data_IF_610705945179
#
_entry.id   IF_610705945179
#
_cell.length_a   1.000
_cell.length_b   1.000
_cell.length_c   1.000
_cell.angle_alpha   90.00
_cell.angle_beta   90.00
_cell.angle_gamma   90.00
#
_symmetry.space_group_name_H-M   'P 1'
#
loop_
_entity.id
_entity.type
_entity.pdbx_description
1 polymer ?
#
# COMPACT_ATOMS: atom_id res chain seq x y z
N UNK A 1 0.16 20.09 -19.49
CA UNK A 1 -0.65 18.94 -20.34
C UNK A 1 -1.92 18.94 -19.35
N UNK A 2 -2.75 18.31 -19.75
CA UNK A 2 -3.97 18.83 -19.26
C UNK A 2 -3.65 16.90 -18.56
N UNK A 3 -4.27 16.54 -17.31
CA UNK A 3 -4.36 14.98 -16.55
C UNK A 3 -5.32 14.45 -17.48
N UNK A 4 -5.10 12.91 -17.56
CA UNK A 4 -6.08 12.32 -17.44
C UNK A 4 -6.60 11.70 -16.54
N UNK A 5 -7.80 10.85 -16.91
CA UNK A 5 -8.91 10.80 -15.79
C UNK A 5 -8.39 9.86 -14.42
N UNK A 6 -7.94 8.99 -15.32
CA UNK A 6 -6.36 8.03 -14.34
C UNK A 6 -5.73 8.74 -13.26
N UNK A 7 -4.87 9.82 -14.18
CA UNK A 7 -4.25 10.47 -13.50
C UNK A 7 -4.83 11.60 -12.63
N UNK A 8 -6.19 12.11 -12.42
CA UNK A 8 -6.75 12.45 -11.13
C UNK A 8 -6.91 11.97 -10.34
N UNK A 9 -7.45 10.52 -11.11
CA UNK A 9 -7.88 9.68 -9.49
C UNK A 9 -6.88 9.10 -9.08
N UNK A 10 -5.33 9.53 -9.49
CA UNK A 10 -4.50 8.88 -8.49
C UNK A 10 -3.62 9.94 -7.96
N UNK A 11 -3.82 10.99 -8.33
CA UNK A 11 -3.83 12.42 -7.54
C UNK A 11 -4.56 12.66 -6.32
N UNK A 12 -5.57 12.45 -7.00
CA UNK A 12 -6.78 12.76 -6.02
C UNK A 12 -6.76 12.11 -4.45
N UNK A 13 -6.30 10.62 -4.61
CA UNK A 13 -6.28 9.86 -3.68
C UNK A 13 -5.04 9.41 -3.25
N UNK A 14 -4.01 10.17 -3.42
CA UNK A 14 -3.13 10.17 -2.95
C UNK A 14 -2.35 10.73 -1.80
N UNK A 15 -2.36 10.29 -0.47
CA UNK A 15 -2.42 10.99 0.33
C UNK A 15 -0.98 11.86 0.66
N UNK A 16 -1.09 12.97 1.42
CA UNK A 16 0.00 13.99 1.45
C UNK A 16 -0.34 13.85 2.88
N UNK A 17 1.17 13.44 3.52
CA UNK A 17 1.48 13.52 5.48
C UNK A 17 2.48 14.61 5.56
N UNK A 18 2.13 15.17 6.67
CA UNK A 18 3.01 16.35 7.44
C UNK A 18 4.50 15.39 7.02
N UNK A 19 5.51 15.97 6.96
CA UNK A 19 7.04 15.75 6.55
C UNK A 19 7.56 16.02 8.59
N UNK A 20 8.80 15.03 8.74
CA UNK A 20 9.61 15.07 9.72
C UNK A 20 10.69 14.92 9.26
N UNK A 21 11.93 15.28 10.17
CA UNK A 21 13.07 14.90 10.07
C UNK A 21 13.53 14.52 11.38
N UNK A 22 14.42 13.07 10.99
CA UNK A 22 15.48 12.92 12.04
C UNK A 22 16.70 13.51 12.24
N UNK A 23 16.74 13.88 13.46
CA UNK A 23 18.36 14.19 14.03
C UNK A 23 19.12 13.62 13.27
N UNK A 24 20.26 14.05 13.25
CA UNK A 24 22.08 12.76 13.10
C UNK A 24 22.18 11.76 13.53
N UNK A 25 22.20 12.17 15.19
CA UNK A 25 21.99 10.69 15.88
C UNK A 25 20.75 9.49 16.24
N UNK A 26 19.78 10.05 14.96
CA UNK A 26 18.51 8.38 15.17
C UNK A 26 19.02 8.30 14.05
N UNK A 27 18.87 9.18 12.60
CA UNK A 27 19.29 8.73 11.26
C UNK A 27 21.00 6.95 11.27
N UNK A 28 21.49 7.91 12.01
CA UNK A 28 22.80 6.71 12.18
C UNK A 28 22.44 5.63 13.23
N UNK A 29 21.37 5.36 13.61
CA UNK A 29 20.82 4.27 14.50
C UNK A 29 19.41 3.58 13.82
N UNK A 30 19.34 4.22 12.40
CA UNK A 30 18.26 3.23 11.80
C UNK A 30 19.09 1.95 11.07
N UNK A 31 18.07 0.77 10.67
CA UNK A 31 18.27 -0.39 10.27
C UNK A 31 18.96 -0.39 9.40
N UNK A 32 20.35 -0.37 9.08
CA UNK A 32 21.08 -0.32 7.84
C UNK A 32 20.99 -1.20 6.25
N UNK A 33 20.21 -2.51 6.72
CA UNK A 33 19.85 -3.21 5.66
C UNK A 33 18.03 -2.50 5.13
N UNK A 34 17.77 -1.50 5.93
CA UNK A 34 16.73 -1.32 5.08
C UNK A 34 16.79 0.48 4.80
N UNK A 35 17.78 1.00 4.88
CA UNK A 35 18.05 2.30 5.49
C UNK A 35 19.81 2.36 4.41
N UNK A 36 20.15 1.21 3.50
CA UNK A 36 21.08 1.25 2.55
C UNK A 36 22.14 2.84 2.51
N UNK A 37 21.26 3.66 2.89
CA UNK A 37 22.43 5.05 2.14
C UNK A 37 22.37 5.96 3.19
N UNK A 38 23.65 6.08 3.54
CA UNK A 38 23.90 7.29 4.51
C UNK A 38 22.72 8.65 4.12
N UNK A 39 22.00 9.67 4.45
CA UNK A 39 21.82 10.61 3.98
C UNK A 39 21.43 11.54 5.04
N UNK A 40 21.98 13.05 4.73
CA UNK A 40 22.17 14.06 5.50
C UNK A 40 21.01 14.72 6.22
N UNK A 41 20.04 14.06 5.68
CA UNK A 41 18.19 14.41 6.10
C UNK A 41 17.76 13.07 5.90
N UNK A 42 17.14 12.31 7.03
CA UNK A 42 16.22 11.33 6.77
C UNK A 42 14.79 11.99 6.78
N UNK A 43 14.07 11.96 5.96
CA UNK A 43 12.75 12.44 6.24
C UNK A 43 11.73 11.37 6.77
N UNK A 44 10.73 11.59 7.34
CA UNK A 44 9.74 10.87 7.91
C UNK A 44 8.07 11.04 8.37
N UNK A 45 7.06 10.01 8.20
CA UNK A 45 5.86 10.71 8.81
C UNK A 45 5.50 9.50 9.76
N UNK A 46 4.98 9.68 10.61
CA UNK A 46 3.83 8.91 11.92
C UNK A 46 3.08 8.21 10.96
N UNK A 47 2.48 7.28 11.18
CA UNK A 47 1.38 6.28 10.68
C UNK A 47 0.18 7.35 11.37
N UNK A 48 0.01 7.42 12.45
CA UNK A 48 -1.15 8.35 12.50
C UNK A 48 -1.03 9.44 11.90
N UNK A 49 -0.05 10.23 11.52
CA UNK A 49 0.00 11.38 10.55
C UNK A 49 -1.06 10.79 8.79
N UNK A 50 -0.56 9.82 8.56
CA UNK A 50 -1.21 9.04 7.76
C UNK A 50 -2.57 8.72 7.60
N UNK A 51 -3.03 8.16 8.89
CA UNK A 51 -4.77 8.28 9.16
C UNK A 51 -5.42 9.15 8.83
N UNK A 52 -4.23 10.19 9.42
CA UNK A 52 -5.63 11.48 9.62
C UNK A 52 -5.39 12.63 7.96
N UNK A 53 -4.72 12.30 7.21
CA UNK A 53 -4.86 12.51 5.81
C UNK A 53 -6.05 11.82 5.11
N UNK A 54 -7.01 11.08 6.16
CA UNK A 54 -8.12 9.60 5.39
C UNK A 54 -9.05 10.21 6.08
N UNK A 55 -9.11 11.49 6.96
CA UNK A 55 -10.09 11.57 8.35
C UNK A 55 -11.34 12.44 7.07
N UNK A 56 -11.01 13.72 6.33
CA UNK A 56 -12.18 14.04 5.54
C UNK A 56 -12.78 13.28 4.25
N UNK A 57 -12.05 12.54 3.69
CA UNK A 57 -11.88 11.42 2.83
C UNK A 57 -12.95 10.32 3.48
N UNK A 58 -12.83 9.70 4.54
CA UNK A 58 -13.93 8.73 5.46
C UNK A 58 -14.92 9.05 5.47
N UNK A 59 -15.11 10.55 6.03
CA UNK A 59 -16.78 11.76 6.48
C UNK A 59 -17.55 11.80 5.22
N UNK A 60 -16.38 12.39 3.81
CA UNK A 60 -17.16 12.73 2.56
C UNK A 60 -17.14 12.49 1.25
N UNK A 61 -15.98 11.26 1.57
CA UNK A 61 -15.45 10.95 0.29
C UNK A 61 -14.56 11.71 -0.96
N UNK A 62 -13.38 11.47 -0.96
CA UNK A 62 -12.74 11.92 -2.19
C UNK A 62 -13.00 12.19 -3.43
N UNK A 63 -13.12 13.29 -3.66
CA UNK A 63 -13.87 14.06 -4.44
C UNK A 63 -12.79 13.71 -6.32
N UNK A 64 -13.38 13.01 -6.83
CA UNK A 64 -12.37 13.07 -8.10
C UNK A 64 -13.02 13.20 -9.73
N UNK A 65 -12.68 15.13 -9.80
CA UNK A 65 -12.84 14.96 -11.40
C UNK A 65 -12.56 14.22 -12.31
N UNK A 66 -13.69 14.11 -13.33
CA UNK A 66 -13.66 13.05 -13.92
C UNK A 66 -14.50 13.97 -15.45
N UNK A 67 -13.48 13.75 -16.43
CA UNK A 67 -14.57 14.50 -17.88
C UNK A 67 -15.07 13.35 -18.41
N UNK A 68 -16.01 13.20 -19.16
CA UNK A 68 -17.17 12.61 -19.49
C UNK A 68 -17.09 12.56 -20.94
N UNK A 69 -17.05 13.78 -21.65
CA UNK A 69 -17.00 13.99 -23.19
C UNK A 69 -16.02 14.50 -23.70
N UNK A 70 -14.57 14.51 -24.66
CA UNK A 70 -13.50 14.45 -25.16
C UNK A 70 -14.26 16.05 -25.57
N UNK A 71 -15.57 16.43 -26.24
CA UNK A 71 -15.73 17.69 -27.16
C UNK A 71 -16.54 18.19 -26.26
N UNK A 72 -17.18 18.20 -25.04
CA UNK A 72 -17.52 19.96 -23.97
C UNK A 72 -16.49 19.49 -23.10
N UNK A 73 -16.80 20.82 -22.25
CA UNK A 73 -15.30 21.17 -21.31
C UNK A 73 -17.03 20.28 -19.33
N UNK A 74 -17.33 19.67 -20.01
CA UNK A 74 -18.12 19.16 -18.88
C UNK A 74 -17.86 17.73 -18.11
N UNK A 75 -17.33 18.44 -16.65
CA UNK A 75 -16.37 17.89 -16.01
C UNK A 75 -18.16 17.41 -14.72
N UNK A 76 -17.56 16.19 -14.39
CA UNK A 76 -18.29 15.60 -13.19
C UNK A 76 -17.02 15.36 -12.01
N UNK A 77 -17.27 15.70 -10.84
CA UNK A 77 -17.04 15.36 -9.60
C UNK A 77 -16.98 14.02 -9.14
N UNK A 78 -16.57 12.93 -8.93
CA UNK A 78 -17.18 11.54 -8.24
C UNK A 78 -16.55 11.20 -6.83
N UNK A 79 -17.32 11.32 -6.23
CA UNK A 79 -17.04 10.86 -4.60
C UNK A 79 -16.82 9.31 -4.50
N UNK A 80 -15.71 8.98 -4.22
CA UNK A 80 -15.12 7.94 -3.38
C UNK A 80 -14.93 7.71 -1.81
N UNK A 81 -15.54 6.70 -1.26
CA UNK A 81 -14.95 6.16 0.10
C UNK A 81 -14.03 5.01 0.73
N UNK A 82 -13.09 5.78 0.60
CA UNK A 82 -11.58 4.35 1.03
C UNK A 82 -12.27 3.69 2.12
N UNK A 83 -11.53 2.26 2.11
CA UNK A 83 -11.13 1.42 2.85
C UNK A 83 -10.75 0.16 3.28
N UNK A 84 -10.44 0.04 4.35
CA UNK A 84 -9.08 -0.47 4.77
C UNK A 84 -9.14 -1.84 3.91
N UNK A 85 -8.67 -2.53 2.64
CA UNK A 85 -8.53 -3.60 2.58
C UNK A 85 -7.85 -4.55 2.69
N UNK A 86 -6.19 -4.39 3.30
CA UNK A 86 -5.06 -4.99 3.71
C UNK A 86 -4.16 -4.14 4.12
N UNK A 87 -3.67 -4.91 5.04
CA UNK A 87 -2.29 -4.33 5.80
C UNK A 87 -1.35 -5.29 6.39
N UNK A 88 -0.24 -5.15 6.06
CA UNK A 88 0.65 -5.76 6.89
C UNK A 88 2.18 -4.61 7.30
N UNK A 89 2.16 -4.72 8.53
CA UNK A 89 3.29 -3.62 8.99
C UNK A 89 4.68 -4.61 9.57
N UNK A 90 5.81 -4.67 9.62
CA UNK A 90 6.64 -5.04 9.75
C UNK A 90 7.78 -4.77 10.53
N UNK A 91 8.45 -4.90 11.54
CA UNK A 91 9.36 -3.62 12.39
C UNK A 91 10.45 -4.71 12.63
N UNK A 92 11.88 -3.88 12.95
CA UNK A 92 12.82 -4.77 13.42
C UNK A 92 12.85 -4.84 14.79
N UNK A 93 12.69 -4.46 15.62
CA UNK A 93 12.48 -4.78 17.06
C UNK A 93 11.12 -5.78 17.01
N UNK A 94 11.87 -7.12 17.74
CA UNK A 94 11.18 -8.19 18.48
C UNK A 94 10.65 -7.73 20.02
N UNK A 95 11.27 -6.80 20.48
CA UNK A 95 11.06 -6.44 21.82
C UNK A 95 9.51 -5.86 22.20
N UNK A 96 9.06 -5.00 20.69
CA UNK A 96 7.49 -4.66 20.71
C UNK A 96 6.63 -5.82 20.90
N UNK A 97 7.06 -7.29 20.29
CA UNK A 97 6.45 -8.04 20.33
C UNK A 97 6.62 -9.07 21.82
N UNK A 98 7.65 -8.70 22.62
CA UNK A 98 7.74 -9.54 24.16
C UNK A 98 6.63 -8.73 25.49
N UNK A 99 6.42 -7.57 24.79
CA UNK A 99 5.72 -6.46 25.95
C UNK A 99 4.20 -7.44 25.84
N UNK A 100 4.01 -8.74 25.29
CA UNK A 100 2.62 -8.96 24.93
C UNK A 100 2.48 -10.52 25.30
N UNK A 101 3.78 -11.15 25.63
CA UNK A 101 3.49 -12.37 26.43
C UNK A 101 3.38 -12.40 28.20
N UNK A 102 3.94 -11.02 28.57
CA UNK A 102 3.79 -11.17 29.92
C UNK A 102 2.20 -10.98 30.70
N UNK A 103 1.51 -10.05 29.42
CA UNK A 103 0.29 -10.01 30.12
C UNK A 103 -0.90 -11.22 30.03
N UNK A 104 -0.87 -12.43 29.67
CA UNK A 104 -1.57 -13.48 29.37
C UNK A 104 -0.95 -14.95 29.91
N UNK A 105 -0.50 -14.87 30.79
CA UNK A 105 0.32 -15.46 31.89
C UNK A 105 -0.42 -16.25 33.18
N UNK A 106 -1.03 -15.41 33.36
CA UNK A 106 -2.04 -16.05 34.86
C UNK A 106 -3.02 -16.79 34.55
N UNK A 107 -2.61 -18.37 33.99
CA UNK A 107 -3.71 -19.60 35.12
C UNK A 107 -3.05 -20.34 34.02
N UNK A 108 -3.02 -21.76 34.88
CA UNK A 108 -2.97 -22.75 34.55
C UNK A 108 -1.73 -23.94 34.21
N UNK A 109 -0.53 -24.09 35.02
CA UNK A 109 -0.63 -25.29 35.99
C UNK A 109 -0.60 -26.99 34.95
N UNK A 110 0.80 -27.08 34.82
CA UNK A 110 1.07 -29.12 34.65
C UNK A 110 0.77 -29.63 33.31
N UNK A 111 1.67 -30.52 32.96
CA UNK A 111 2.67 -31.27 33.09
C UNK A 111 3.42 -31.75 31.96
N UNK A 112 4.77 -31.99 32.00
CA UNK A 112 6.23 -32.67 31.27
C UNK A 112 5.96 -33.22 30.13
N UNK A 113 6.31 -33.32 28.76
CA UNK A 113 7.34 -34.64 28.76
C UNK A 113 8.10 -34.11 27.31
N UNK A 114 9.40 -34.42 27.45
CA UNK A 114 10.20 -34.13 25.79
C UNK A 114 9.94 -35.97 25.07
N UNK A 115 10.03 -35.36 23.73
CA UNK A 115 10.64 -36.43 23.10
C UNK A 115 10.76 -35.74 21.24
N UNK A 116 11.93 -35.27 21.23
CA UNK A 116 12.11 -35.14 19.60
C UNK A 116 12.22 -36.45 18.50
N UNK A 117 11.51 -36.17 17.73
CA UNK A 117 11.32 -36.56 16.53
C UNK A 117 12.04 -35.88 15.30
N UNK A 118 13.12 -35.84 14.54
CA UNK A 118 13.59 -35.61 13.21
C UNK A 118 12.70 -35.74 12.13
N UNK A 119 12.12 -35.14 11.28
CA UNK A 119 11.58 -35.03 9.93
C UNK A 119 12.35 -34.32 9.04
N UNK A 120 13.21 -34.26 8.31
CA UNK A 120 13.76 -34.04 6.79
C UNK A 120 12.29 -33.80 6.16
N UNK A 121 12.36 -32.64 5.64
CA UNK A 121 11.16 -32.62 4.33
C UNK A 121 11.74 -31.15 4.04
N UNK A 122 13.40 -31.39 2.93
CA UNK A 122 13.26 -30.92 1.80
C UNK A 122 12.35 -31.24 0.78
N UNK A 123 12.46 -29.99 0.03
CA UNK A 123 11.61 -30.28 -1.41
C UNK A 123 10.81 -29.62 -1.68
N UNK A 124 10.07 -28.73 -1.92
CA UNK A 124 9.59 -27.70 -2.81
C UNK A 124 9.92 -26.86 -3.56
N UNK A 125 11.32 -26.52 -3.81
CA UNK A 125 11.86 -25.07 -4.84
C UNK A 125 11.97 -25.78 -6.17
N UNK A 126 10.86 -25.17 -7.01
CA UNK A 126 11.33 -25.27 -8.83
C UNK A 126 10.88 -23.81 -8.92
N UNK A 127 11.66 -23.15 -8.94
CA UNK A 127 11.05 -21.79 -10.19
C UNK A 127 11.76 -21.90 -11.55
N UNK A 128 10.58 -21.50 -11.87
CA UNK A 128 10.47 -21.62 -13.27
C UNK A 128 9.67 -20.27 -13.63
N UNK A 129 10.00 -19.06 -14.45
CA UNK A 129 11.41 -19.16 -15.12
C UNK A 129 10.74 -17.38 -16.11
N UNK A 130 11.65 -16.44 -15.96
CA UNK A 130 11.44 -15.48 -16.64
C UNK A 130 13.05 -14.65 -17.01
N UNK A 131 13.14 -14.92 -17.99
CA UNK A 131 14.71 -14.47 -18.82
C UNK A 131 15.84 -14.38 -18.66
N UNK A 132 16.86 -15.02 -19.11
CA UNK A 132 18.16 -14.70 -19.91
C UNK A 132 18.72 -13.72 -19.36
N UNK A 133 20.29 -13.21 -18.83
CA UNK A 133 21.19 -13.62 -19.53
C UNK A 133 22.33 -13.79 -18.58
N UNK A 134 23.86 -14.37 -18.81
CA UNK A 134 25.11 -14.61 -17.87
C UNK A 134 25.37 -13.28 -17.51
N UNK A 135 25.95 -14.29 -16.31
CA UNK A 135 27.03 -13.62 -15.43
C UNK A 135 27.09 -14.20 -13.76
N UNK A 136 28.56 -14.95 -13.80
CA UNK A 136 28.93 -15.93 -12.33
C UNK A 136 29.22 -14.76 -11.53
N UNK A 137 28.57 -15.02 -10.52
CA UNK A 137 29.17 -14.39 -9.18
C UNK A 137 28.75 -15.44 -8.20
N UNK A 138 30.24 -15.79 -7.28
CA UNK A 138 29.81 -16.81 -5.98
C UNK A 138 29.16 -16.21 -4.82
N UNK A 139 28.05 -17.01 -4.21
CA UNK A 139 27.94 -17.48 -3.00
C UNK A 139 28.32 -16.27 -2.03
N UNK A 140 27.53 -15.58 -1.30
CA UNK A 140 27.92 -14.89 -0.15
C UNK A 140 26.74 -14.48 0.09
N UNK A 141 26.42 -15.98 1.71
CA UNK A 141 25.61 -15.48 2.56
C UNK A 141 23.86 -14.96 2.05
N UNK A 142 23.23 -15.84 2.15
CA UNK A 142 21.54 -15.98 2.06
C UNK A 142 21.46 -15.83 4.16
N UNK A 143 21.56 -14.45 4.59
CA UNK A 143 20.37 -14.18 5.73
C UNK A 143 19.29 -14.85 5.39
N UNK A 144 18.79 -15.18 7.03
CA UNK A 144 17.57 -15.94 6.95
C UNK A 144 16.35 -14.40 6.65
N UNK A 145 15.64 -15.02 5.93
CA UNK A 145 14.64 -14.10 4.89
C UNK A 145 13.79 -13.34 6.11
N UNK A 146 14.01 -13.73 7.25
CA UNK A 146 13.26 -13.09 9.00
C UNK A 146 13.94 -11.77 8.90
N UNK A 147 15.50 -11.40 8.51
CA UNK A 147 16.66 -10.72 8.69
C UNK A 147 16.06 -9.43 7.90
N UNK A 148 15.30 -9.55 6.67
CA UNK A 148 15.58 -8.65 5.36
C UNK A 148 14.08 -7.89 5.61
N UNK A 149 12.85 -8.89 5.77
CA UNK A 149 11.60 -8.49 5.78
C UNK A 149 11.40 -7.85 7.55
N UNK A 150 12.23 -7.91 8.48
CA UNK A 150 11.16 -7.73 9.94
C UNK A 150 10.33 -8.79 10.66
N UNK A 151 10.07 -8.77 11.73
CA UNK A 151 9.25 -9.09 12.23
C UNK A 151 7.84 -8.87 11.79
N UNK A 152 6.55 -9.49 11.38
CA UNK A 152 5.56 -9.38 11.51
C UNK A 152 4.93 -8.19 13.07
N UNK A 153 4.44 -6.99 12.85
CA UNK A 153 3.90 -6.90 14.12
C UNK A 153 2.26 -6.93 13.91
N UNK A 154 1.74 -6.23 12.88
CA UNK A 154 0.37 -6.38 12.48
C UNK A 154 -0.06 -6.73 11.12
N UNK A 155 -1.13 -7.78 11.00
CA UNK A 155 -1.53 -7.78 9.82
C UNK A 155 -3.47 -7.40 9.91
N UNK A 156 -3.89 -7.30 8.77
CA UNK A 156 -4.90 -7.39 8.39
C UNK A 156 -5.50 -7.28 7.22
N UNK A 157 -6.82 -8.54 6.83
CA UNK A 157 -7.14 -8.39 5.45
C UNK A 157 -8.81 -8.57 5.92
N UNK A 158 -9.40 -7.68 4.82
CA UNK A 158 -10.39 -7.52 5.03
C UNK A 158 -11.51 -8.69 4.48
N UNK A 159 -12.41 -9.16 4.99
CA UNK A 159 -13.35 -10.37 3.99
C UNK A 159 -14.86 -10.04 4.11
N UNK A 160 -15.22 -8.98 4.65
CA UNK A 160 -16.47 -8.45 4.39
C UNK A 160 -17.04 -7.75 3.23
N UNK A 161 -18.05 -8.02 2.81
CA UNK A 161 -18.53 -7.07 1.40
C UNK A 161 -18.25 -5.86 1.53
N UNK A 162 -18.25 -5.31 0.63
CA UNK A 162 -18.05 -3.64 0.46
C UNK A 162 -19.08 -3.12 1.59
N UNK A 163 -20.69 -3.22 1.47
CA UNK A 163 -21.67 -2.28 2.09
C UNK A 163 -21.58 -2.76 3.45
N UNK A 164 -20.73 -3.59 4.41
CA UNK A 164 -20.63 -3.80 5.73
C UNK A 164 -19.50 -3.62 6.58
N UNK A 165 -18.50 -2.64 5.46
CA UNK A 165 -17.19 -2.22 5.60
C UNK A 165 -17.69 -0.93 6.56
N UNK A 166 -16.81 -0.30 7.60
CA UNK A 166 -17.12 1.14 8.38
C UNK A 166 -15.64 1.85 7.73
N UNK A 167 -15.79 2.78 7.21
CA UNK A 167 -14.47 3.83 6.42
C UNK A 167 -12.89 3.42 7.03
N UNK A 168 -12.05 3.70 6.35
CA UNK A 168 -10.69 3.50 6.53
C UNK A 168 -10.88 3.82 7.88
N UNK A 169 -10.51 5.38 8.52
CA UNK A 169 -10.16 5.98 9.79
C UNK A 169 -10.85 5.09 11.06
N UNK A 170 -12.16 4.86 10.74
CA UNK A 170 -12.69 4.38 12.02
C UNK A 170 -12.68 3.09 12.15
N UNK A 171 -12.36 1.94 10.95
CA UNK A 171 -11.57 0.75 11.11
C UNK A 171 -10.26 0.43 11.49
N UNK A 172 -9.07 1.54 10.97
CA UNK A 172 -7.86 1.82 11.65
C UNK A 172 -7.98 2.38 13.62
N UNK A 173 -8.75 3.03 13.93
CA UNK A 173 -9.24 3.03 15.26
C UNK A 173 -9.90 2.44 15.82
N UNK A 174 -10.22 1.31 15.63
CA UNK A 174 -10.76 -0.11 16.13
C UNK A 174 -9.54 -1.08 16.23
N UNK A 175 -8.70 -0.96 15.44
CA UNK A 175 -7.56 -2.05 15.06
C UNK A 175 -6.56 -1.77 16.14
N UNK A 176 -6.67 0.14 16.31
CA UNK A 176 -5.20 0.72 17.40
C UNK A 176 -5.71 0.26 18.19
N UNK A 177 -7.00 0.16 19.27
CA UNK A 177 -7.22 0.09 20.44
C UNK A 177 -6.03 -0.96 20.95
N UNK A 178 -6.38 -1.93 20.15
CA UNK A 178 -5.50 -3.67 20.40
C UNK A 178 -4.26 -3.57 20.14
N UNK A 179 -3.84 -2.39 18.86
CA UNK A 179 -2.76 -2.12 18.21
C UNK A 179 -2.09 -0.98 18.49
N UNK A 180 -1.85 -0.07 19.40
CA UNK A 180 -1.35 1.12 19.54
C UNK A 180 -0.15 1.47 18.42
N UNK A 181 0.88 0.71 18.23
CA UNK A 181 1.85 1.01 16.71
C UNK A 181 0.99 1.50 15.66
N UNK A 182 0.21 1.00 15.53
CA UNK A 182 -0.64 1.74 14.40
C UNK A 182 -0.71 3.35 14.49
N UNK A 183 -0.59 4.02 16.23
CA UNK A 183 -0.57 4.83 15.86
C UNK A 183 0.79 6.16 16.25
N UNK A 184 1.44 4.77 16.84
CA UNK A 184 2.88 5.88 17.02
C UNK A 184 3.90 5.38 16.16
N UNK A 185 4.17 3.98 15.19
CA UNK A 185 5.38 3.81 14.52
C UNK A 185 5.68 4.69 13.41
N UNK A 186 6.73 5.07 12.94
CA UNK A 186 7.28 5.88 12.14
C UNK A 186 7.38 5.16 10.64
N UNK A 187 7.44 5.97 9.57
CA UNK A 187 7.62 4.97 8.48
C UNK A 187 8.90 4.37 8.22
N UNK A 188 10.15 5.16 8.62
CA UNK A 188 11.16 4.98 9.50
C UNK A 188 12.21 3.75 9.96
N UNK A 189 11.17 3.71 10.83
CA UNK A 189 10.86 2.36 11.67
C UNK A 189 10.36 0.94 11.05
N UNK A 190 9.89 1.08 10.01
CA UNK A 190 9.34 -0.09 9.16
C UNK A 190 9.95 -0.61 8.14
N UNK A 191 9.89 -1.77 7.81
CA UNK A 191 10.44 -2.33 6.75
C UNK A 191 9.97 -1.94 5.74
N UNK A 192 10.81 -2.23 4.62
CA UNK A 192 10.19 -2.06 3.12
C UNK A 192 9.22 -2.60 2.72
N UNK A 193 8.86 -3.60 3.61
CA UNK A 193 8.05 -4.91 2.96
C UNK A 193 6.21 -4.65 3.37
N UNK A 194 6.40 -3.51 4.60
CA UNK A 194 5.46 -2.66 5.05
C UNK A 194 4.58 -2.35 4.26
N UNK A 195 3.33 -2.67 3.47
CA UNK A 195 2.47 -2.01 2.88
C UNK A 195 0.84 -1.96 3.75
N UNK A 196 0.04 -1.37 2.85
CA UNK A 196 -1.66 -1.19 3.02
C UNK A 196 -2.18 -1.36 1.60
N UNK A 197 -3.15 -1.84 1.53
CA UNK A 197 -4.14 -1.53 -0.10
C UNK A 197 -5.61 -0.50 0.80
N UNK A 198 -5.91 -0.09 -0.14
CA UNK A 198 -7.05 0.62 0.11
C UNK A 198 -8.10 0.53 -0.71
N UNK A 199 -9.58 0.19 -0.70
CA UNK A 199 -10.10 -0.11 -1.57
C UNK A 199 -11.36 0.81 -1.68
N UNK A 200 -11.60 1.84 -3.03
CA UNK A 200 -12.15 3.17 -3.46
C UNK A 200 -13.30 2.65 -3.88
N UNK A 201 -14.75 2.83 -3.06
CA UNK A 201 -15.88 2.66 -3.89
C UNK A 201 -16.54 3.82 -3.77
N UNK A 202 -17.10 4.04 -5.40
CA UNK A 202 -17.83 5.22 -5.66
C UNK A 202 -19.16 5.51 -4.55
N UNK A 203 -19.84 7.00 -4.27
CA UNK A 203 -20.71 7.07 -3.50
C UNK A 203 -21.67 7.87 -4.28
N UNK A 204 -21.26 8.62 -4.78
CA UNK A 204 -21.47 10.01 -5.69
C UNK A 204 -21.43 10.51 -6.55
N UNK A 205 -22.38 11.34 -7.42
CA UNK A 205 -21.23 12.13 -8.19
C UNK A 205 -21.95 13.82 -8.43
N UNK A 206 -21.39 14.84 -8.98
CA UNK A 206 -22.00 15.99 -8.96
C UNK A 206 -21.68 16.56 -10.67
N UNK A 207 -22.64 17.06 -11.00
CA UNK A 207 -24.35 16.85 -10.98
C UNK A 207 -24.64 15.69 -10.90
N UNK A 208 -25.58 15.10 -10.03
CA UNK A 208 -26.76 13.96 -9.54
C UNK A 208 -27.10 13.55 -11.07
N UNK A 209 -27.87 13.90 -12.38
CA UNK A 209 -28.25 13.97 -13.26
C UNK A 209 -28.10 13.13 -14.50
N UNK A 210 -26.63 12.66 -14.37
CA UNK A 210 -25.88 12.07 -15.32
C UNK A 210 -25.66 10.22 -14.94
N UNK A 211 -26.43 9.28 -15.40
CA UNK A 211 -26.18 7.95 -15.56
C UNK A 211 -25.17 7.41 -16.33
N UNK A 212 -23.98 7.52 -15.99
CA UNK A 212 -22.97 7.38 -16.90
C UNK A 212 -22.56 5.56 -16.27
N UNK A 213 -22.83 4.57 -16.78
CA UNK A 213 -22.42 3.19 -16.44
C UNK A 213 -21.14 3.00 -15.69
N UNK A 214 -20.09 3.52 -16.44
CA UNK A 214 -18.51 3.59 -16.26
C UNK A 214 -18.13 4.62 -15.01
N UNK A 215 -19.14 5.15 -14.53
CA UNK A 215 -18.80 5.90 -13.14
C UNK A 215 -18.98 5.03 -11.59
N UNK A 216 -19.42 3.75 -12.23
CA UNK A 216 -19.54 2.46 -11.51
C UNK A 216 -17.68 1.76 -10.66
N UNK A 217 -17.23 2.38 -11.18
CA UNK A 217 -15.85 1.66 -11.55
C UNK A 217 -15.20 1.83 -9.76
N UNK A 218 -14.62 0.56 -9.84
CA UNK A 218 -13.96 0.46 -8.26
C UNK A 218 -12.49 0.57 -8.23
N UNK A 219 -11.76 1.07 -7.38
CA UNK A 219 -10.13 1.03 -7.51
C UNK A 219 -10.00 0.40 -6.05
N UNK A 220 -8.33 -0.54 -5.97
CA UNK A 220 -8.09 -1.01 -4.85
C UNK A 220 -6.90 -0.52 -5.31
N UNK A 221 -5.98 0.89 -4.42
CA UNK A 221 -4.52 1.31 -4.79
C UNK A 221 -4.22 0.02 -3.47
N UNK A 222 -2.73 0.12 -3.62
CA UNK A 222 -1.27 -0.26 -3.02
C UNK A 222 -0.19 0.78 -2.83
N UNK A 223 -0.08 0.75 -0.96
CA UNK A 223 1.06 1.86 -0.89
C UNK A 223 1.85 1.38 -0.39
N UNK A 224 3.14 1.62 -0.27
CA UNK A 224 4.24 1.76 0.77
C UNK A 224 3.93 2.42 2.18
N UNK A 225 3.97 2.08 3.30
CA UNK A 225 3.98 2.73 4.91
C UNK A 225 5.60 3.07 5.21
N UNK A 226 6.84 2.31 4.54
CA UNK A 226 8.19 2.63 4.84
C UNK A 226 8.67 3.92 3.74
N UNK A 227 9.49 4.48 4.28
CA UNK A 227 10.50 5.61 4.34
C UNK A 227 11.55 4.90 3.11
N UNK A 228 11.72 3.85 3.39
CA UNK A 228 13.40 3.34 2.49
C UNK A 228 13.18 3.83 0.95
N UNK A 229 11.82 4.00 0.34
CA UNK A 229 12.08 3.67 -1.14
C UNK A 229 12.14 5.40 -1.52
N UNK A 230 12.13 6.52 -0.67
CA UNK A 230 11.69 7.84 -0.85
C UNK A 230 12.68 8.61 -2.14
N UNK A 231 13.94 8.41 -2.36
CA UNK A 231 14.60 8.55 -3.38
C UNK A 231 14.94 8.05 -4.54
N UNK A 232 14.46 6.98 -5.26
CA UNK A 232 14.18 6.46 -6.22
C UNK A 232 13.92 7.26 -7.13
N UNK A 233 13.00 8.22 -6.85
CA UNK A 233 12.30 9.06 -7.80
C UNK A 233 12.89 9.61 -8.37
N UNK A 234 14.20 9.72 -8.59
CA UNK A 234 15.33 11.21 -8.97
C UNK A 234 15.27 10.54 -10.42
N UNK A 235 15.00 9.14 -10.87
CA UNK A 235 15.32 9.11 -12.32
C UNK A 235 14.15 8.88 -13.04
N UNK A 236 13.52 9.33 -13.87
CA UNK A 236 12.34 9.72 -14.66
C UNK A 236 12.11 7.93 -15.32
N UNK A 237 10.93 7.19 -14.81
CA UNK A 237 10.15 6.03 -15.64
C UNK A 237 8.77 6.48 -15.46
N UNK A 238 8.46 7.30 -14.14
CA UNK A 238 6.81 6.76 -14.10
C UNK A 238 6.14 8.11 -14.28
N UNK A 239 5.23 8.77 -15.39
CA UNK A 239 5.46 9.89 -15.51
C UNK A 239 4.22 11.21 -14.21
N UNK A 240 4.59 10.88 -12.94
CA UNK A 240 4.15 12.21 -12.06
C UNK A 240 4.60 13.42 -12.66
N UNK A 241 4.26 14.39 -12.54
CA UNK A 241 4.48 15.88 -13.48
C UNK A 241 5.16 16.09 -12.06
N UNK A 242 6.47 16.33 -11.65
CA UNK A 242 7.09 16.99 -10.84
C UNK A 242 6.85 18.41 -11.09
N UNK A 243 5.85 18.62 -9.95
CA UNK A 243 5.80 20.44 -9.34
C UNK A 243 6.69 20.38 -8.49
N UNK A 244 8.18 20.98 -8.79
CA UNK A 244 9.29 21.49 -7.98
C UNK A 244 8.75 21.85 -6.67
N UNK A 245 9.33 20.55 -5.17
CA UNK A 245 8.68 20.43 -3.93
C UNK A 245 9.04 21.83 -3.42
N UNK A 246 7.83 22.87 -3.11
CA UNK A 246 8.06 24.31 -2.74
C UNK A 246 8.48 23.28 -1.15
N UNK A 247 8.93 24.13 0.00
CA UNK A 247 9.70 23.92 1.25
C UNK A 247 8.76 23.97 1.49
N UNK A 248 8.09 22.89 2.34
CA UNK A 248 6.70 22.79 2.90
C UNK A 248 5.71 21.96 2.49
N UNK A 249 5.93 21.35 0.96
CA UNK A 249 5.13 20.42 1.01
C UNK A 249 5.47 19.22 1.25
N UNK A 250 4.39 18.49 1.80
CA UNK A 250 4.74 17.28 2.81
C UNK A 250 4.92 15.99 1.92
N UNK A 251 4.85 14.81 2.45
CA UNK A 251 5.12 13.48 1.86
C UNK A 251 3.75 13.13 1.30
N UNK A 252 4.19 13.28 -0.21
CA UNK A 252 3.44 11.93 -1.07
C UNK A 252 3.79 10.47 -0.36
N UNK A 253 2.39 9.81 -0.53
CA UNK A 253 2.45 8.23 -0.23
C UNK A 253 1.93 7.63 -1.61
N UNK A 254 2.61 8.23 -3.12
CA UNK A 254 1.65 7.42 -3.93
C UNK A 254 1.60 5.91 -4.22
N UNK A 255 0.13 5.59 -4.63
CA UNK A 255 0.16 4.03 -5.02
C UNK A 255 1.03 3.28 -5.73
N UNK A 256 1.96 2.35 -5.58
CA UNK A 256 2.68 1.78 -6.13
C UNK A 256 1.91 0.38 -7.28
N UNK A 257 0.48 0.30 -6.88
CA UNK A 257 -0.23 -0.61 -7.42
C UNK A 257 -1.39 -0.30 -7.50
N UNK A 258 -1.86 -0.90 -7.99
CA UNK A 258 -3.59 -0.44 -8.97
C UNK A 258 -4.44 -1.88 -9.51
N UNK A 259 -5.24 -2.50 -8.56
CA UNK A 259 -6.16 -3.45 -9.64
C UNK A 259 -7.65 -2.03 -9.75
N UNK A 260 -8.53 -2.86 -10.68
CA UNK A 260 -9.84 -2.27 -10.87
C UNK A 260 -10.86 -3.29 -11.08
N UNK A 261 -12.36 -2.84 -10.48
CA UNK A 261 -13.72 -3.79 -10.82
C UNK A 261 -14.33 -2.94 -11.40
N UNK A 262 -15.43 -3.38 -12.09
CA UNK A 262 -16.36 -2.52 -12.70
C UNK A 262 -16.13 -1.50 -13.90
N UNK A 263 -14.80 -1.58 -14.14
CA UNK A 263 -14.16 -0.71 -14.97
C UNK A 263 -14.90 -1.22 -16.25
N UNK A 264 -15.31 -0.66 -17.21
CA UNK A 264 -15.79 -0.22 -18.49
C UNK A 264 -15.78 0.91 -19.09
N UNK A 265 -16.30 0.72 -20.63
CA UNK A 265 -15.50 1.73 -21.80
C UNK A 265 -14.16 2.36 -21.53
N UNK A 266 -14.37 3.24 -22.28
CA UNK A 266 -12.68 3.70 -22.56
C UNK A 266 -12.12 4.77 -21.26
N UNK A 267 -13.12 5.55 -20.79
CA UNK A 267 -13.55 7.03 -19.26
C UNK A 267 -12.42 7.03 -19.07
N UNK A 268 -11.97 5.84 -18.62
CA UNK A 268 -10.43 5.83 -17.58
C UNK A 268 -9.16 5.20 -18.45
N UNK A 269 -9.47 5.12 -19.44
CA UNK A 269 -7.87 4.74 -20.89
C UNK A 269 -8.11 5.93 -21.47
N UNK A 270 -9.03 6.82 -22.11
CA UNK A 270 -8.96 7.37 -23.07
C UNK A 270 -7.90 8.31 -23.58
N UNK A 271 -6.62 8.64 -22.87
CA UNK A 271 -5.81 9.34 -23.04
C UNK A 271 -5.35 8.84 -24.70
N UNK A 272 -5.44 10.30 -24.72
CA UNK A 272 -5.01 10.55 -26.20
C UNK A 272 -4.09 9.60 -27.09
N UNK A 273 -2.96 9.23 -26.11
CA UNK A 273 -1.98 8.42 -26.55
C UNK A 273 -1.45 6.63 -26.24
N UNK A 274 -3.01 6.30 -25.39
CA UNK A 274 -3.03 4.68 -25.01
C UNK A 274 -2.43 4.46 -23.40
N UNK A 275 -1.18 5.59 -23.12
CA UNK A 275 -0.23 5.16 -21.77
C UNK A 275 -1.07 4.95 -20.45
N UNK A 276 -2.52 5.39 -20.73
CA UNK A 276 -3.27 4.72 -19.26
C UNK A 276 -3.49 3.13 -18.87
N UNK A 277 -3.72 2.72 -20.52
CA UNK A 277 -4.06 1.81 -20.34
C UNK A 277 -3.08 1.04 -20.22
N UNK A 278 -1.46 0.91 -20.63
CA UNK A 278 -0.69 0.41 -20.27
C UNK A 278 0.00 0.51 -18.83
N UNK A 279 -0.10 2.30 -18.17
CA UNK A 279 0.02 2.24 -16.75
C UNK A 279 -1.25 1.29 -15.99
N UNK A 280 -2.75 1.29 -16.36
CA UNK A 280 -2.91 0.35 -15.41
C UNK A 280 -2.30 -1.25 -15.21
N UNK A 281 -1.88 -1.90 -16.56
CA UNK A 281 -1.56 -3.06 -16.70
C UNK A 281 -0.57 -2.70 -15.84
N UNK A 282 0.56 -2.29 -16.04
CA UNK A 282 1.99 -2.09 -15.54
C UNK A 282 1.25 -2.19 -13.54
N UNK A 283 0.46 -1.20 -13.18
CA UNK A 283 0.17 -1.15 -11.51
C UNK A 283 -0.67 -2.30 -11.72
N UNK A 284 -1.41 -2.73 -11.95
CA UNK A 284 -1.93 -4.24 -11.57
C UNK A 284 -0.94 -5.23 -11.35
N UNK A 285 0.36 -5.14 -12.60
CA UNK A 285 1.38 -6.59 -12.78
C UNK A 285 2.17 -6.32 -11.30
N UNK A 286 2.98 -5.06 -11.08
CA UNK A 286 3.29 -4.40 -10.02
C UNK A 286 2.36 -5.13 -8.67
N UNK A 287 1.30 -4.79 -8.16
CA UNK A 287 0.32 -5.36 -7.23
C UNK A 287 0.07 -7.09 -7.33
N UNK A 288 0.41 -7.34 -8.44
CA UNK A 288 0.12 -9.31 -7.72
C UNK A 288 1.19 -9.75 -7.91
N UNK A 289 2.72 -9.11 -8.31
CA UNK A 289 4.34 -9.54 -8.11
C UNK A 289 4.07 -9.26 -6.22
N UNK A 290 3.80 -8.33 -6.15
CA UNK A 290 3.84 -7.87 -4.56
C UNK A 290 3.39 -8.49 -4.07
N UNK A 291 1.96 -8.96 -4.13
CA UNK A 291 1.39 -9.66 -3.67
C UNK A 291 2.25 -11.46 -3.74
N UNK A 292 2.61 -11.81 -4.72
CA UNK A 292 3.42 -13.49 -5.08
C UNK A 292 4.61 -12.92 -4.14
N UNK A 293 5.41 -12.13 -4.16
CA UNK A 293 6.50 -12.19 -3.51
C UNK A 293 6.35 -12.29 -2.20
N UNK A 294 5.47 -11.93 -1.40
CA UNK A 294 4.93 -11.99 0.15
C UNK A 294 4.62 -13.20 0.57
N UNK A 295 3.95 -13.73 -0.61
CA UNK A 295 3.26 -15.02 -0.74
C UNK A 295 1.44 -14.45 0.23
N UNK A 296 1.01 -13.72 0.03
CA UNK A 296 0.23 -13.15 0.71
C UNK A 296 -1.30 -13.55 -0.59
N UNK A 297 -2.49 -14.18 0.36
CA UNK A 297 -3.83 -14.31 -0.45
C UNK A 297 -4.42 -12.85 0.14
N UNK A 298 -5.23 -12.19 -1.11
CA UNK A 298 -5.85 -10.92 -1.07
C UNK A 298 -7.33 -10.78 -1.66
N UNK A 299 -8.26 -11.25 -0.46
CA UNK A 299 -9.22 -11.65 -0.77
C UNK A 299 -9.92 -10.14 -2.22
N UNK A 300 -10.17 -9.21 -1.65
CA UNK A 300 -10.18 -8.15 -2.71
C UNK A 300 -9.51 -8.03 -3.90
N UNK A 301 -8.62 -8.23 -4.00
CA UNK A 301 -7.42 -8.64 -4.97
C UNK A 301 -8.08 -9.55 -6.15
N UNK A 302 -8.73 -10.72 -5.29
CA UNK A 302 -8.94 -11.89 -6.08
C UNK A 302 -10.07 -11.72 -6.44
N UNK A 303 -11.12 -10.78 -5.89
CA UNK A 303 -12.39 -10.38 -5.81
C UNK A 303 -12.51 -9.83 -7.43
N UNK A 304 -11.53 -8.38 -7.23
CA UNK A 304 -11.50 -7.51 -8.85
C UNK A 304 -11.07 -8.40 -9.86
N UNK A 305 -10.03 -9.83 -9.33
CA UNK A 305 -9.61 -10.41 -10.74
C UNK A 305 -10.74 -11.47 -11.35
N UNK A 306 -11.03 -11.68 -10.29
CA UNK A 306 -12.37 -12.93 -10.81
C UNK A 306 -13.08 -12.25 -11.95
N UNK A 307 -13.59 -11.04 -11.74
CA UNK A 307 -14.10 -11.07 -12.88
C UNK A 307 -14.02 -10.67 -14.30
N UNK A 308 -12.96 -10.42 -14.33
CA UNK A 308 -11.65 -9.90 -15.87
C UNK A 308 -12.27 -11.62 -17.06
N UNK A 309 -12.86 -12.71 -16.23
CA UNK A 309 -13.01 -13.68 -17.02
C UNK A 309 -14.63 -14.53 -16.48
N UNK A 310 -15.26 -13.08 -16.83
CA UNK A 310 -17.13 -13.28 -17.32
C UNK A 310 -17.29 -12.59 -18.01
#
# INVERSE_FOLDING_TARGET
MQSTNLECFLDCTTPVVPSQFLSKSEASKLNRLWHPWEREKVEFFSLSDLWNSFDEWSAYGAGVPIKVDAGEDETIIQYYVPYLSAIQIFTSNSALNFLREETDSETRDSFSDSFSDESESEKLSRWDGCSSEEGVFEHENALPFNDRLGNLYFQYFERSTPYGRVPLLDKISMLSQKYPGLMSLRSVDLSPASWMAVAWYPIYHIPMGRTIKDLSTCFLTYHTLSSSFQDTDNEDHNGFSKKKREVGEGIHVPPFGLATYKMQGDLWTSGRNGNDHEKLVSLLNVAGCWLKQLNVQHHDFNYFMGYRHG
#
